data_IF_366582684563
#
_entry.id   IF_366582684563
#
_cell.length_a   1.000
_cell.length_b   1.000
_cell.length_c   1.000
_cell.angle_alpha   90.00
_cell.angle_beta   90.00
_cell.angle_gamma   90.00
#
_symmetry.space_group_name_H-M   'P 1'
#
loop_
_entity.id
_entity.type
_entity.pdbx_description
1 polymer ?
#
# COMPACT_ATOMS: atom_id res chain seq x y z
N UNK A 1 -10.37 13.82 -12.49
CA UNK A 1 -9.49 13.62 -11.37
C UNK A 1 -8.94 12.13 -10.71
N UNK A 2 -9.31 11.18 -10.19
CA UNK A 2 -8.81 10.04 -9.72
C UNK A 2 -8.01 9.45 -10.98
N UNK A 3 -8.36 8.55 -11.63
CA UNK A 3 -7.77 8.17 -13.08
C UNK A 3 -6.32 9.09 -13.44
N UNK A 4 -6.97 11.01 -13.68
CA UNK A 4 -5.68 11.65 -13.82
C UNK A 4 -4.40 11.60 -12.78
N UNK A 5 -5.09 11.51 -11.96
CA UNK A 5 -4.02 11.38 -10.97
C UNK A 5 -3.01 10.02 -10.78
N UNK A 6 -3.29 8.92 -10.82
CA UNK A 6 -3.04 7.49 -11.24
C UNK A 6 -2.40 7.72 -11.86
N UNK A 7 -2.33 8.13 -13.14
CA UNK A 7 -1.87 8.42 -14.73
C UNK A 7 -0.41 9.32 -14.22
N UNK A 8 -0.61 10.21 -13.24
CA UNK A 8 0.27 11.09 -13.24
C UNK A 8 1.05 10.66 -12.11
N UNK A 9 0.88 9.83 -11.14
CA UNK A 9 1.49 8.84 -10.17
C UNK A 9 2.20 7.80 -10.75
N UNK A 10 1.72 7.04 -11.46
CA UNK A 10 2.38 6.49 -12.47
C UNK A 10 3.45 6.51 -13.45
N UNK A 11 3.42 7.95 -13.98
CA UNK A 11 4.74 8.07 -14.90
C UNK A 11 5.60 8.64 -14.29
N UNK A 12 5.96 9.03 -12.47
CA UNK A 12 6.60 8.69 -11.75
C UNK A 12 6.93 7.70 -10.56
N UNK A 13 6.27 6.74 -10.64
CA UNK A 13 6.80 5.50 -9.86
C UNK A 13 8.08 4.99 -10.04
N UNK A 14 8.37 4.77 -8.70
CA UNK A 14 9.81 4.30 -8.35
C UNK A 14 11.19 5.12 -8.60
N UNK A 15 10.54 6.91 -8.90
CA UNK A 15 11.27 7.50 -9.12
C UNK A 15 12.14 8.10 -7.67
N UNK A 16 13.42 8.10 -7.68
CA UNK A 16 13.99 9.13 -6.58
C UNK A 16 13.00 10.04 -5.69
N UNK A 17 12.81 9.89 -4.30
CA UNK A 17 11.82 10.37 -3.67
C UNK A 17 10.51 10.86 -3.80
N UNK A 18 10.10 9.78 -4.52
CA UNK A 18 8.81 9.37 -4.88
C UNK A 18 8.15 8.14 -4.36
N UNK A 19 7.61 8.26 -3.17
CA UNK A 19 6.77 6.89 -2.51
C UNK A 19 5.74 6.96 -2.67
N UNK A 20 5.53 5.56 -2.28
CA UNK A 20 3.91 5.15 -1.16
C UNK A 20 4.29 4.82 -0.31
N UNK A 21 3.99 5.20 1.17
CA UNK A 21 3.69 5.48 2.58
C UNK A 21 2.56 5.82 3.24
N UNK A 22 1.97 4.83 3.74
CA UNK A 22 0.74 4.35 4.46
C UNK A 22 0.63 3.83 5.87
N UNK A 23 0.48 3.99 6.71
CA UNK A 23 0.25 2.80 7.97
C UNK A 23 -1.21 2.74 8.61
N UNK A 24 -1.28 1.87 8.70
CA UNK A 24 -2.81 1.61 9.69
C UNK A 24 -2.54 0.62 10.32
N UNK A 25 -3.29 0.98 11.97
CA UNK A 25 -3.14 0.51 13.04
C UNK A 25 -4.44 -0.66 12.99
N UNK A 26 -4.29 -1.72 12.84
CA UNK A 26 -5.95 -2.32 13.26
C UNK A 26 -6.14 -3.29 14.37
N UNK A 27 -6.70 -2.45 15.40
CA UNK A 27 -6.78 -3.25 16.90
C UNK A 27 -7.45 -4.70 16.38
N UNK A 28 -7.09 -5.39 17.37
CA UNK A 28 -8.58 -6.89 17.31
C UNK A 28 -9.69 -6.37 17.79
N UNK A 29 -10.35 -5.32 18.56
CA UNK A 29 -11.67 -4.97 18.31
C UNK A 29 -12.27 -4.36 16.72
N UNK A 30 -11.21 -3.50 15.83
CA UNK A 30 -11.52 -3.76 14.75
C UNK A 30 -11.29 -4.27 13.54
N UNK A 31 -10.72 -5.58 13.95
CA UNK A 31 -10.68 -7.12 13.37
C UNK A 31 -11.80 -7.76 13.28
N UNK A 32 -12.48 -7.71 14.79
CA UNK A 32 -13.57 -8.57 14.70
C UNK A 32 -15.20 -8.10 14.51
N UNK A 33 -14.74 -6.63 14.56
CA UNK A 33 -15.79 -6.22 14.01
C UNK A 33 -16.29 -6.29 12.56
N UNK A 34 -15.07 -6.21 12.23
CA UNK A 34 -15.00 -6.44 10.46
C UNK A 34 -15.45 -8.23 10.26
N UNK A 35 -14.80 -8.93 10.75
CA UNK A 35 -15.32 -10.34 10.76
C UNK A 35 -16.62 -10.71 11.23
N UNK A 36 -17.64 -10.15 12.01
CA UNK A 36 -18.79 -10.21 12.23
C UNK A 36 -19.65 -9.44 11.05
N UNK A 37 -19.34 -8.73 10.60
CA UNK A 37 -19.78 -8.66 9.13
C UNK A 37 -19.76 -8.73 8.04
N UNK A 38 -18.77 -9.89 7.78
CA UNK A 38 -18.28 -11.01 6.91
C UNK A 38 -18.48 -12.60 7.34
N UNK A 39 -19.65 -12.97 6.60
CA UNK A 39 -19.35 -14.53 7.07
C UNK A 39 -18.25 -15.38 6.15
N UNK A 40 -17.56 -16.12 7.52
CA UNK A 40 -16.82 -16.83 7.23
C UNK A 40 -15.50 -16.61 7.26
N UNK A 41 -14.88 -14.99 7.36
CA UNK A 41 -13.66 -14.86 7.85
C UNK A 41 -12.69 -14.90 9.10
N UNK A 42 -12.29 -15.48 9.61
CA UNK A 42 -11.30 -15.71 10.41
C UNK A 42 -10.39 -14.23 10.29
N UNK A 43 -10.52 -13.53 11.24
CA UNK A 43 -9.47 -12.27 11.91
C UNK A 43 -8.01 -12.89 12.59
N UNK A 44 -7.43 -12.37 12.81
CA UNK A 44 -6.17 -12.45 13.33
C UNK A 44 -6.57 -12.19 15.00
N UNK A 45 -6.08 -12.62 16.10
CA UNK A 45 -6.65 -12.69 17.16
C UNK A 45 -5.45 -11.71 18.14
N UNK A 46 -5.09 -10.75 17.23
CA UNK A 46 -4.54 -9.62 17.85
C UNK A 46 -3.91 -8.63 17.19
N UNK A 47 -3.25 -7.42 17.57
CA UNK A 47 -3.22 -6.22 16.99
C UNK A 47 -2.33 -6.20 16.06
N UNK A 48 -2.45 -5.46 14.75
CA UNK A 48 -1.38 -5.58 13.60
C UNK A 48 -1.47 -4.26 13.20
N UNK A 49 -0.06 -4.05 12.73
CA UNK A 49 0.61 -2.45 11.80
C UNK A 49 0.88 -3.50 10.09
N UNK A 50 0.01 -2.72 9.93
CA UNK A 50 -0.04 -2.57 8.28
C UNK A 50 0.01 -1.76 7.49
N UNK A 51 1.41 -1.95 6.53
CA UNK A 51 1.74 -0.58 5.61
C UNK A 51 1.63 -0.99 4.52
N UNK A 52 1.19 0.43 3.71
CA UNK A 52 1.40 0.30 2.43
C UNK A 52 2.11 1.38 1.89
N UNK A 53 3.11 0.33 0.83
CA UNK A 53 4.61 1.54 0.78
C UNK A 53 5.20 1.07 -0.84
N UNK A 54 5.98 1.51 -1.36
CA UNK A 54 6.30 1.51 -2.20
C UNK A 54 8.14 0.79 -2.80
N UNK A 55 8.22 -0.37 -3.86
CA UNK A 55 9.39 -1.05 -3.48
C UNK A 55 10.21 0.16 -3.19
N UNK A 56 11.08 0.91 -3.86
CA UNK A 56 11.71 1.68 -3.07
C UNK A 56 11.85 2.32 -2.22
N UNK A 57 10.95 2.47 -1.47
CA UNK A 57 10.47 3.10 -0.63
C UNK A 57 11.38 1.81 0.99
N UNK A 58 11.13 0.70 0.56
CA UNK A 58 12.05 -0.50 1.14
C UNK A 58 13.20 -0.67 1.32
N UNK A 59 13.73 -0.06 0.15
CA UNK A 59 14.95 -0.23 -0.16
C UNK A 59 16.05 1.21 0.69
N UNK A 60 15.20 2.00 0.24
CA UNK A 60 15.88 3.49 1.49
C UNK A 60 15.60 3.24 2.86
N UNK A 61 15.15 2.15 3.06
CA UNK A 61 14.64 1.51 4.59
C UNK A 61 15.73 0.40 4.94
N UNK A 62 16.00 -0.26 3.70
CA UNK A 62 17.02 -1.00 4.07
C UNK A 62 16.46 -3.03 3.96
N UNK A 63 15.40 -2.50 3.95
CA UNK A 63 14.80 -3.98 3.68
C UNK A 63 14.42 -4.01 2.29
N UNK A 64 15.57 -5.28 1.71
CA UNK A 64 15.62 -5.62 0.04
C UNK A 64 14.88 -6.40 -0.20
N UNK A 65 14.16 -6.37 -1.55
CA UNK A 65 13.41 -7.64 -1.98
C UNK A 65 13.95 -8.35 -3.29
N UNK A 66 14.11 -9.56 -3.41
CA UNK A 66 14.43 -9.99 -4.57
C UNK A 66 13.64 -9.54 -5.39
N UNK A 67 14.53 -8.65 -6.54
CA UNK A 67 13.92 -8.33 -7.92
C UNK A 67 12.32 -8.95 -8.32
N UNK A 68 12.93 -9.92 -8.31
CA UNK A 68 11.94 -11.49 -9.10
C UNK A 68 10.47 -10.88 -8.71
N UNK A 69 10.20 -10.84 -7.02
CA UNK A 69 9.20 -10.33 -6.13
C UNK A 69 8.91 -8.89 -6.68
N UNK A 70 9.69 -7.94 -6.63
CA UNK A 70 9.55 -6.42 -7.24
C UNK A 70 8.65 -6.21 -8.62
N UNK A 71 9.32 -7.10 -9.54
CA UNK A 71 8.87 -7.51 -11.38
C UNK A 71 7.17 -7.96 -11.03
N UNK A 72 7.21 -9.03 -10.25
CA UNK A 72 5.83 -9.51 -10.33
C UNK A 72 4.78 -8.70 -9.54
N UNK A 73 5.26 -7.52 -8.47
CA UNK A 73 4.19 -6.87 -8.16
C UNK A 73 3.98 -5.65 -9.40
N UNK A 74 4.85 -5.30 -9.92
CA UNK A 74 4.70 -4.18 -11.45
C UNK A 74 4.22 -5.00 -12.12
N UNK A 75 4.31 -6.19 -12.19
CA UNK A 75 3.30 -7.05 -13.40
C UNK A 75 1.89 -6.90 -12.73
N UNK A 76 1.50 -6.66 -11.36
CA UNK A 76 0.25 -6.92 -11.11
C UNK A 76 -0.19 -7.84 -9.49
N UNK A 77 0.51 -8.73 -9.47
CA UNK A 77 1.01 -9.17 -8.46
C UNK A 77 0.81 -8.76 -7.27
N UNK A 78 -0.53 -8.65 -6.86
CA UNK A 78 -0.90 -8.11 -4.96
C UNK A 78 0.51 -8.55 -4.31
N UNK A 79 1.36 -8.29 -3.48
CA UNK A 79 2.59 -8.67 -2.84
C UNK A 79 2.31 -8.62 -1.10
N UNK A 80 2.51 -9.28 -0.35
CA UNK A 80 2.41 -9.26 0.73
C UNK A 80 3.22 -9.88 1.51
N UNK A 81 4.48 -8.84 2.28
CA UNK A 81 5.25 -9.53 3.33
C UNK A 81 4.61 -9.51 4.82
N UNK A 82 4.92 -10.61 5.25
CA UNK A 82 4.70 -10.93 6.82
C UNK A 82 6.39 -11.12 7.59
N UNK A 83 5.96 -10.33 8.51
CA UNK A 83 7.12 -10.92 9.64
C UNK A 83 7.57 -12.81 9.94
N UNK A 84 8.50 -12.90 9.98
CA UNK A 84 8.89 -14.27 10.47
C UNK A 84 8.35 -14.99 12.00
N UNK A 85 8.18 -13.44 12.92
CA UNK A 85 7.59 -13.74 14.37
C UNK A 85 6.22 -14.25 14.02
N UNK A 86 6.10 -14.67 13.30
CA UNK A 86 4.26 -14.90 13.56
C UNK A 86 4.51 -16.60 13.30
N UNK A 87 3.26 -17.10 14.28
CA UNK A 87 3.13 -18.88 13.92
C UNK A 87 2.72 -19.10 12.68
N UNK A 88 2.45 -20.31 12.19
CA UNK A 88 1.63 -20.68 11.34
C UNK A 88 0.45 -20.61 11.50
N UNK A 89 -0.43 -21.09 12.31
CA UNK A 89 -1.53 -20.32 12.52
C UNK A 89 -1.89 -18.85 12.29
N UNK A 90 -0.72 -18.13 12.87
CA UNK A 90 -1.47 -16.48 12.92
C UNK A 90 -0.82 -16.24 11.60
N UNK A 91 -0.20 -16.77 10.72
CA UNK A 91 -0.09 -16.62 9.39
C UNK A 91 -1.24 -16.85 8.78
N UNK A 92 -1.66 -18.43 9.15
CA UNK A 92 -3.05 -18.20 8.18
C UNK A 92 -4.08 -17.34 8.20
N UNK A 93 -4.20 -16.98 9.63
CA UNK A 93 -5.99 -15.74 9.89
C UNK A 93 -5.66 -14.84 9.08
N UNK A 94 -4.17 -14.32 9.41
CA UNK A 94 -3.56 -12.92 8.35
C UNK A 94 -3.63 -13.12 6.73
N UNK A 95 -3.22 -14.34 6.44
CA UNK A 95 -3.55 -14.92 4.73
C UNK A 95 -4.89 -14.69 4.58
N UNK A 96 -6.06 -15.27 5.25
CA UNK A 96 -7.05 -15.33 5.16
C UNK A 96 -7.62 -14.09 5.33
N UNK A 97 -7.38 -13.08 6.11
CA UNK A 97 -7.86 -11.79 6.29
C UNK A 97 -7.39 -11.02 4.74
N UNK A 98 -6.38 -10.76 5.07
CA UNK A 98 -5.80 -10.12 3.37
C UNK A 98 -6.13 -10.20 2.50
N UNK A 99 -6.40 -11.46 1.90
CA UNK A 99 -6.69 -12.54 0.78
C UNK A 99 -8.58 -11.78 0.58
N UNK A 100 -9.56 -11.96 1.11
CA UNK A 100 -10.67 -11.25 1.68
C UNK A 100 -10.71 -10.15 1.30
N UNK A 101 -10.47 -9.29 2.06
CA UNK A 101 -9.88 -7.33 2.08
C UNK A 101 -9.34 -7.24 0.48
N UNK A 102 -8.45 -8.03 0.10
CA UNK A 102 -7.93 -7.83 -1.22
C UNK A 102 -8.90 -7.63 -2.00
N UNK A 103 -9.69 -9.32 -2.75
CA UNK A 103 -10.38 -9.52 -3.27
C UNK A 103 -12.37 -8.52 -3.54
N UNK A 104 -12.27 -8.37 -1.97
CA UNK A 104 -13.60 -7.58 -1.84
C UNK A 104 -13.68 -6.26 -3.22
N UNK A 105 -14.49 -5.75 -3.35
CA UNK A 105 -15.10 -5.09 -4.24
C UNK A 105 -14.63 -4.92 -5.72
N UNK A 106 -13.69 -6.12 -6.09
CA UNK A 106 -13.75 -6.18 -7.77
C UNK A 106 -14.29 -6.16 -8.29
N UNK A 107 -15.50 -6.57 -8.22
CA UNK A 107 -16.47 -6.86 -8.97
C UNK A 107 -17.32 -5.84 -9.74
N UNK A 108 -17.48 -4.92 -9.18
CA UNK A 108 -17.85 -3.82 -9.26
C UNK A 108 -17.19 -3.14 -10.50
N UNK A 109 -18.39 -1.83 -11.12
CA UNK A 109 -17.85 -0.70 -12.39
C UNK A 109 -16.58 0.34 -11.69
N UNK A 110 -15.34 -0.57 -12.21
CA UNK A 110 -14.17 0.65 -11.75
C UNK A 110 -13.49 1.27 -12.93
N UNK A 111 -13.83 2.46 -12.26
CA UNK A 111 -13.33 3.35 -13.05
C UNK A 111 -11.77 3.33 -13.64
N UNK A 112 -11.13 2.64 -13.18
CA UNK A 112 -9.13 2.30 -13.35
C UNK A 112 -9.30 0.59 -13.53
N UNK A 113 -8.97 0.04 -14.28
CA UNK A 113 -8.40 -1.25 -14.89
C UNK A 113 -7.27 -1.49 -14.71
N UNK A 114 -6.72 -2.09 -13.51
CA UNK A 114 -5.37 -2.67 -13.20
C UNK A 114 -5.29 -4.05 -13.23
N UNK A 115 -4.07 -4.35 -13.18
CA UNK A 115 -3.98 -5.89 -13.73
C UNK A 115 -4.20 -6.77 -12.63
N UNK A 116 -4.50 -6.36 -11.77
CA UNK A 116 -4.31 -7.01 -10.50
C UNK A 116 -5.88 -7.52 -10.52
N UNK A 117 -6.74 -6.29 -10.48
CA UNK A 117 -8.54 -6.74 -10.68
C UNK A 117 -8.66 -7.90 -11.79
N UNK A 118 -7.70 -7.68 -13.02
CA UNK A 118 -7.89 -8.36 -13.98
C UNK A 118 -7.31 -10.38 -13.76
N UNK A 119 -6.35 -10.26 -13.02
CA UNK A 119 -5.59 -11.76 -12.50
C UNK A 119 -5.87 -11.78 -11.50
N UNK A 120 -6.14 -11.26 -10.29
CA UNK A 120 -6.12 -11.31 -8.80
C UNK A 120 -5.36 -12.40 -8.17
N UNK A 121 -4.09 -12.23 -9.23
CA UNK A 121 -2.98 -12.93 -8.32
C UNK A 121 -2.88 -12.27 -6.87
N UNK A 122 -2.81 -13.12 -5.92
CA UNK A 122 -1.80 -12.83 -4.89
C UNK A 122 -0.47 -13.50 -4.51
N UNK A 123 0.01 -13.27 -3.81
CA UNK A 123 1.65 -13.82 -3.22
C UNK A 123 1.98 -13.04 -1.59
N UNK A 124 2.10 -13.96 -0.77
CA UNK A 124 2.47 -13.96 0.28
C UNK A 124 3.88 -14.46 0.60
N UNK A 125 4.99 -13.80 1.22
CA UNK A 125 6.65 -13.71 1.82
C UNK A 125 6.48 -14.09 2.86
N UNK A 126 7.20 -14.74 3.25
CA UNK A 126 8.05 -14.23 4.91
C UNK A 126 9.44 -13.28 4.81
N UNK A 127 9.24 -12.53 5.41
CA UNK A 127 10.63 -11.48 5.99
C UNK A 127 11.39 -11.52 7.20
N UNK A 128 11.96 -11.30 7.49
CA UNK A 128 12.82 -11.22 8.26
C UNK A 128 13.72 -9.51 8.67
N UNK A 129 12.83 -8.61 9.40
CA UNK A 129 13.94 -7.53 9.40
C UNK A 129 13.90 -6.98 10.85
N UNK A 130 15.47 -6.71 11.04
CA UNK A 130 15.31 -6.02 12.83
C UNK A 130 15.44 -5.11 13.10
N UNK A 131 14.70 -4.25 11.57
CA UNK A 131 14.52 -2.79 12.11
C UNK A 131 13.28 -2.36 12.08
N UNK A 132 12.55 -1.28 11.96
CA UNK A 132 11.22 -0.37 12.14
C UNK A 132 11.14 0.46 11.07
N UNK A 133 9.93 0.67 10.44
CA UNK A 133 9.39 1.09 9.58
C UNK A 133 8.73 2.07 10.17
N UNK A 134 9.00 3.76 10.13
CA UNK A 134 8.37 4.83 10.82
C UNK A 134 7.14 5.32 10.18
N UNK A 135 5.91 5.11 10.81
CA UNK A 135 4.73 5.69 10.81
C UNK A 135 4.63 6.92 10.99
N UNK A 136 4.37 7.90 10.07
CA UNK A 136 4.24 9.37 10.10
C UNK A 136 3.48 9.47 11.00
N UNK A 137 2.97 8.87 11.75
CA UNK A 137 1.63 9.42 12.74
C UNK A 137 2.27 8.78 14.86
N UNK A 138 2.98 7.39 14.66
CA UNK A 138 3.28 6.89 15.89
C UNK A 138 4.65 6.08 15.86
N UNK A 139 5.24 6.76 14.50
CA UNK A 139 7.46 6.75 15.07
C UNK A 139 7.47 5.14 14.63
N UNK A 140 8.27 4.83 14.94
CA UNK A 140 9.54 3.47 14.60
C UNK A 140 8.15 2.35 14.55
N UNK A 141 7.50 1.37 14.09
CA UNK A 141 6.82 0.46 13.96
C UNK A 141 7.66 -1.11 13.45
N UNK A 142 7.89 -1.97 14.20
CA UNK A 142 8.67 -3.20 14.46
C UNK A 142 8.04 -4.10 13.82
N UNK A 143 8.21 -5.21 12.49
CA UNK A 143 7.66 -6.25 12.35
C UNK A 143 6.26 -6.30 11.78
N UNK A 144 6.13 -5.16 11.15
CA UNK A 144 4.43 -4.62 10.10
C UNK A 144 4.34 -5.83 9.71
N UNK A 145 2.89 -5.85 8.87
CA UNK A 145 2.65 -6.48 7.31
C UNK A 145 2.84 -5.62 6.86
N UNK A 146 3.69 -5.59 5.70
CA UNK A 146 3.76 -4.85 4.82
C UNK A 146 2.64 -5.33 2.94
N UNK A 147 2.57 -4.14 2.57
CA UNK A 147 2.12 -4.62 0.96
C UNK A 147 2.89 -3.62 0.10
N UNK A 148 3.38 -4.04 -0.67
CA UNK A 148 4.59 -3.54 -1.78
C UNK A 148 3.32 -3.27 -2.79
N UNK A 149 3.19 -1.81 -2.81
CA UNK A 149 2.15 -1.56 -3.63
C UNK A 149 3.10 -0.66 -4.77
N UNK A 150 1.88 -1.09 -5.80
CA UNK A 150 2.68 -0.43 -7.56
C UNK A 150 1.47 -0.47 -7.84
N UNK A 151 1.44 0.67 -8.76
CA UNK A 151 -0.01 0.89 -9.64
C UNK A 151 -0.51 0.16 -10.14
N UNK A 152 0.05 -0.83 -10.54
CA UNK A 152 0.02 -2.05 -11.46
C UNK A 152 -0.80 -3.30 -10.51
N UNK A 153 -0.76 -3.22 -9.27
CA UNK A 153 -1.29 -3.72 -7.88
C UNK A 153 -2.41 -3.50 -6.59
N UNK A 154 -2.59 -2.33 -7.53
CA UNK A 154 -3.95 -1.89 -6.20
C UNK A 154 -5.24 -1.95 -6.71
N UNK A 155 -5.56 -1.79 -6.12
CA UNK A 155 -7.41 -1.55 -5.85
C UNK A 155 -7.70 0.18 -6.34
N UNK A 156 -9.38 -0.09 -7.18
CA UNK A 156 -10.00 0.90 -7.39
C UNK A 156 -9.95 2.26 -6.09
N UNK A 157 -10.42 1.23 -4.50
CA UNK A 157 -10.49 2.22 -3.92
C UNK A 157 -8.83 2.94 -2.90
N UNK A 158 -7.98 1.90 -3.36
CA UNK A 158 -6.44 2.28 -3.04
C UNK A 158 -5.90 3.06 -4.08
N UNK A 159 -6.16 3.13 -5.14
CA UNK A 159 -6.20 4.64 -6.14
C UNK A 159 -6.97 5.65 -5.83
N UNK A 160 -7.89 5.83 -5.15
CA UNK A 160 -8.63 6.55 -4.45
C UNK A 160 -7.97 7.40 -3.39
N UNK A 161 -6.94 6.82 -2.77
CA UNK A 161 -6.29 7.43 -1.51
C UNK A 161 -4.69 8.05 -2.26
N UNK A 162 -4.67 8.09 -3.65
CA UNK A 162 -3.58 8.50 -4.33
C UNK A 162 -3.92 10.00 -4.03
N UNK A 163 -5.12 10.39 -4.09
CA UNK A 163 -5.65 12.07 -4.13
C UNK A 163 -6.09 12.35 -3.41
N UNK A 164 -5.88 11.77 -2.14
CA UNK A 164 -5.59 12.08 -0.66
C UNK A 164 -5.46 12.85 0.10
N UNK A 165 -5.60 13.83 0.86
CA UNK A 165 -4.44 14.72 1.29
C UNK A 165 -4.61 14.63 3.27
N UNK A 166 -3.04 15.24 3.48
CA UNK A 166 -2.89 14.70 5.55
C UNK A 166 -1.86 13.10 5.20
N UNK A 167 -1.27 13.62 6.52
CA UNK A 167 -0.43 12.65 6.88
C UNK A 167 -0.90 11.20 6.76
N UNK A 168 -2.68 11.05 7.38
CA UNK A 168 -2.81 9.66 7.44
C UNK A 168 -3.44 9.04 6.27
N UNK A 169 -4.21 9.79 5.67
CA UNK A 169 -4.97 9.50 4.67
C UNK A 169 -4.62 9.63 2.95
N UNK A 170 -3.27 10.34 2.81
CA UNK A 170 -2.52 10.43 1.51
C UNK A 170 -1.56 9.44 1.65
N UNK A 171 -1.47 8.40 0.38
CA UNK A 171 -0.69 7.47 0.26
C UNK A 171 1.03 8.25 -0.30
N UNK A 172 0.81 8.92 -1.58
CA UNK A 172 2.18 10.10 -1.93
C UNK A 172 2.97 10.25 -0.98
N UNK A 173 4.28 10.41 -0.85
CA UNK A 173 5.22 10.86 -0.10
C UNK A 173 6.19 11.23 -1.20
N UNK A 174 7.22 12.69 -0.73
CA UNK A 174 7.54 13.05 -1.82
C UNK A 174 8.82 14.19 -1.35
N UNK A 175 9.84 13.81 -1.45
CA UNK A 175 11.18 14.68 -0.85
C UNK A 175 10.67 16.13 -1.60
N UNK A 176 11.39 16.90 -0.81
CA UNK A 176 11.72 18.59 -1.34
C UNK A 176 11.88 18.24 -2.97
N UNK A 177 13.26 17.83 -3.53
CA UNK A 177 13.12 17.51 -4.97
C UNK A 177 12.58 16.86 -5.45
N UNK A 178 11.48 15.81 -4.79
CA UNK A 178 10.86 15.32 -5.90
C UNK A 178 9.30 16.18 -5.97
N UNK A 179 9.32 16.72 -5.03
CA UNK A 179 8.01 17.84 -4.93
C UNK A 179 8.57 18.58 -5.91
N UNK A 180 9.49 19.49 -6.33
CA UNK A 180 10.05 20.56 -6.62
C UNK A 180 9.84 20.45 -8.55
N UNK A 181 10.72 18.84 -8.78
CA UNK A 181 10.59 18.61 -10.06
C UNK A 181 9.11 17.74 -10.70
N UNK A 182 8.50 17.66 -9.90
CA UNK A 182 7.04 16.20 -10.24
C UNK A 182 5.67 17.23 -10.07
N UNK A 183 5.96 18.00 -9.19
CA UNK A 183 4.82 18.68 -8.27
C UNK A 183 4.39 20.19 -9.03
N UNK A 184 5.69 20.83 -8.98
CA UNK A 184 6.02 22.23 -9.47
C UNK A 184 5.89 22.88 -10.96
N UNK A 185 6.77 21.68 -11.77
CA UNK A 185 7.08 21.63 -12.90
C UNK A 185 6.37 21.14 -13.73
N UNK A 186 6.06 19.61 -13.04
CA UNK A 186 5.15 18.65 -14.52
C UNK A 186 4.10 18.55 -13.91
N UNK A 187 3.20 18.66 -12.85
CA UNK A 187 1.87 18.46 -12.20
C UNK A 187 0.69 18.69 -13.25
N UNK A 188 -0.14 17.80 -13.75
CA UNK A 188 -0.91 18.13 -14.27
C UNK A 188 -2.24 19.41 -14.33
N UNK A 189 -2.25 20.22 -14.55
CA UNK A 189 -3.36 21.82 -14.72
C UNK A 189 -4.57 21.00 -14.50
N UNK A 190 -5.40 20.17 -14.89
CA UNK A 190 -6.67 19.76 -14.15
C UNK A 190 -6.61 19.23 -12.85
N UNK A 191 -5.25 18.88 -12.17
CA UNK A 191 -5.20 18.47 -10.85
C UNK A 191 -4.56 19.81 -9.72
N UNK A 192 -4.15 20.48 -10.62
CA UNK A 192 -3.67 21.58 -9.49
C UNK A 192 -5.38 22.51 -8.99
N UNK A 193 -5.80 22.56 -10.24
CA UNK A 193 -7.50 23.15 -10.09
C UNK A 193 -8.36 22.25 -8.78
N UNK A 194 -7.93 21.22 -8.64
CA UNK A 194 -8.43 20.36 -7.26
C UNK A 194 -7.77 20.56 -5.63
N UNK A 195 -6.45 21.82 -6.03
CA UNK A 195 -5.86 21.86 -4.33
C UNK A 195 -5.17 20.42 -4.00
N UNK A 196 -4.77 19.74 -4.59
CA UNK A 196 -4.35 18.59 -4.31
C UNK A 196 -3.01 19.01 -3.44
N UNK A 197 -3.04 18.51 -2.17
CA UNK A 197 -1.47 18.63 -1.45
C UNK A 197 -0.69 17.14 -1.10
N UNK A 198 0.04 17.01 -0.76
CA UNK A 198 1.17 16.33 -1.06
C UNK A 198 2.00 16.49 0.62
N UNK A 199 2.24 15.24 0.78
CA UNK A 199 3.12 15.48 2.35
C UNK A 199 4.31 15.07 1.80
N UNK A 200 5.78 16.27 2.31
CA UNK A 200 6.90 16.12 2.16
C UNK A 200 7.14 15.57 2.79
N UNK A 201 7.92 14.07 2.70
CA UNK A 201 8.92 13.50 3.63
C UNK A 201 10.05 13.68 3.55
#
# INVERSE_FOLDING_TARGET
MSKDMYNWYQSIEGKDGVYILNSVHYSTKLLREWCDSHYNIHAPDMDLWYFTVSPNYLIDTGLDLPEKLIDQAKNGTRLYLLPDIYSEEDKNKIISFLTTDALNGLDGNNLLETRFQNERTIVFETYHYDGGLDSLTQGEIKNPIIYVATTQNMKFIESESLIATGIEDGYIKLTEEAYTKYVRKQFPENLKKNQVTFIKH
#
